data_IF_215950937729
#
_entry.id   IF_215950937729
#
_cell.length_a   1.000
_cell.length_b   1.000
_cell.length_c   1.000
_cell.angle_alpha   90.00
_cell.angle_beta   90.00
_cell.angle_gamma   90.00
#
_symmetry.space_group_name_H-M   'P 1'
#
loop_
_entity.id
_entity.type
_entity.pdbx_description
1 polymer ?
#
# COMPACT_ATOMS: atom_id res chain seq x y z
N UNK A 1 25.02 -19.67 31.58
CA UNK A 1 25.49 -18.40 31.00
C UNK A 1 25.00 -18.92 28.92
N UNK A 2 25.35 -20.26 28.75
CA UNK A 2 25.02 -20.62 27.39
C UNK A 2 23.76 -21.33 27.39
N UNK A 3 22.86 -21.63 27.93
CA UNK A 3 21.81 -22.28 28.00
C UNK A 3 20.48 -20.90 27.93
N UNK A 4 20.55 -19.83 28.40
CA UNK A 4 19.73 -19.00 28.32
C UNK A 4 19.80 -18.28 26.72
N UNK A 5 20.90 -18.37 26.23
CA UNK A 5 21.33 -17.66 24.96
C UNK A 5 20.50 -18.20 23.51
N UNK A 6 20.41 -20.24 24.22
CA UNK A 6 19.83 -21.03 23.31
C UNK A 6 18.39 -21.26 23.48
N UNK A 7 17.48 -20.54 24.54
CA UNK A 7 16.46 -20.50 24.79
C UNK A 7 15.69 -19.18 24.00
N UNK A 8 17.19 -18.30 24.33
CA UNK A 8 16.41 -16.58 23.58
C UNK A 8 16.20 -16.82 21.96
N UNK A 9 17.50 -17.66 21.38
CA UNK A 9 17.39 -18.05 20.30
C UNK A 9 16.33 -18.50 19.46
N UNK A 10 15.85 -20.03 20.13
CA UNK A 10 14.87 -20.40 20.10
C UNK A 10 13.40 -20.10 20.24
N UNK A 11 13.40 -19.20 21.31
CA UNK A 11 12.10 -18.22 20.89
C UNK A 11 11.95 -17.17 20.11
N UNK A 12 12.85 -16.17 19.83
CA UNK A 12 13.07 -15.39 18.59
C UNK A 12 12.78 -16.59 17.18
N UNK A 13 13.14 -17.29 17.05
CA UNK A 13 13.30 -17.99 15.79
C UNK A 13 11.65 -18.15 16.06
N UNK A 14 11.17 -18.92 17.23
CA UNK A 14 9.32 -19.44 17.36
C UNK A 14 8.93 -18.58 16.66
N UNK A 15 9.05 -17.11 17.58
CA UNK A 15 8.33 -16.19 16.99
C UNK A 15 8.29 -15.73 15.49
N UNK A 16 9.29 -15.76 15.30
CA UNK A 16 9.65 -15.46 13.64
C UNK A 16 8.95 -16.53 13.29
N UNK A 17 9.09 -17.56 13.16
CA UNK A 17 8.26 -18.59 12.17
C UNK A 17 6.60 -18.59 12.42
N UNK A 18 6.15 -18.25 13.96
CA UNK A 18 4.69 -18.03 14.20
C UNK A 18 4.41 -16.71 13.48
N UNK A 19 4.78 -15.99 13.23
CA UNK A 19 4.74 -14.67 13.10
C UNK A 19 4.62 -14.48 11.45
N UNK A 20 5.65 -15.18 10.74
CA UNK A 20 5.86 -16.24 9.21
C UNK A 20 4.35 -16.45 9.36
N UNK A 21 4.07 -17.42 9.50
CA UNK A 21 3.09 -18.55 9.38
C UNK A 21 1.81 -17.58 9.66
N UNK A 22 1.74 -16.49 10.71
CA UNK A 22 0.54 -15.62 10.53
C UNK A 22 0.09 -14.64 9.26
N UNK A 23 1.24 -14.24 8.53
CA UNK A 23 1.80 -13.75 7.44
C UNK A 23 1.53 -14.35 6.29
N UNK A 24 1.81 -15.87 6.26
CA UNK A 24 1.44 -16.57 4.91
C UNK A 24 -0.11 -17.36 4.63
N UNK A 25 -0.74 -17.05 6.07
CA UNK A 25 -2.24 -17.19 6.34
C UNK A 25 -3.27 -16.28 6.24
N UNK A 26 -2.74 -14.55 5.60
CA UNK A 26 -3.34 -14.07 4.90
C UNK A 26 -3.67 -14.44 3.68
N UNK A 27 -5.10 -16.02 3.41
CA UNK A 27 -5.88 -16.39 2.64
C UNK A 27 -5.88 -15.22 1.65
N UNK A 28 -5.82 -14.82 0.37
CA UNK A 28 -6.48 -14.33 -0.74
C UNK A 28 -7.95 -14.90 -0.80
N UNK A 29 -8.56 -15.13 -0.25
CA UNK A 29 -9.85 -16.02 0.12
C UNK A 29 -10.99 -16.00 -1.40
N UNK A 30 -10.60 -16.70 -2.35
CA UNK A 30 -11.29 -16.93 -3.03
C UNK A 30 -11.77 -15.10 -3.91
N UNK A 31 -11.17 -14.50 -4.53
CA UNK A 31 -11.13 -13.47 -5.16
C UNK A 31 -11.02 -13.63 -6.52
N UNK A 32 -11.59 -14.91 -6.90
CA UNK A 32 -11.69 -15.26 -8.83
C UNK A 32 -12.42 -13.89 -9.05
N UNK A 33 -12.31 -13.58 -10.04
CA UNK A 33 -13.03 -12.17 -10.79
C UNK A 33 -13.74 -11.29 -10.34
N UNK A 34 -12.63 -10.64 -9.11
CA UNK A 34 -12.90 -9.21 -8.63
C UNK A 34 -11.98 -7.95 -9.02
N UNK A 35 -12.15 -7.26 -9.29
CA UNK A 35 -10.95 -6.29 -10.17
C UNK A 35 -10.03 -5.42 -8.78
N UNK A 36 -9.02 -5.42 -9.08
CA UNK A 36 -8.15 -4.44 -8.54
C UNK A 36 -7.65 -3.05 -9.22
N UNK A 37 -7.16 -1.94 -8.87
CA UNK A 37 -6.65 -1.28 -8.96
C UNK A 37 -5.54 -0.82 -7.82
N UNK A 38 -4.64 -1.20 -9.16
CA UNK A 38 -3.28 -0.72 -8.18
C UNK A 38 -1.94 0.45 -8.84
N UNK A 39 -1.52 0.75 -7.58
CA UNK A 39 -0.42 2.30 -8.26
C UNK A 39 0.97 1.91 -8.04
N UNK A 40 2.06 2.44 -8.54
CA UNK A 40 3.14 2.19 -8.88
C UNK A 40 3.34 0.69 -8.93
N UNK A 41 3.39 0.14 -10.34
CA UNK A 41 3.08 -1.26 -10.75
C UNK A 41 4.52 -1.40 -11.67
N UNK A 42 5.38 -0.31 -11.76
CA UNK A 42 6.37 -0.41 -12.83
C UNK A 42 7.77 -1.57 -12.04
N UNK A 43 7.79 -1.33 -10.70
CA UNK A 43 9.05 -2.07 -10.48
C UNK A 43 8.58 -2.26 -8.51
N UNK A 44 9.27 -3.01 -7.58
CA UNK A 44 9.31 -3.41 -6.29
C UNK A 44 7.85 -4.37 -6.03
N UNK A 45 7.40 -3.99 -5.11
CA UNK A 45 6.08 -4.18 -4.43
C UNK A 45 4.75 -4.42 -4.93
N UNK A 46 4.87 -3.27 -5.55
CA UNK A 46 3.69 -3.03 -6.40
C UNK A 46 3.65 -3.66 -8.16
N UNK A 47 4.56 -4.32 -8.63
CA UNK A 47 4.76 -4.99 -9.35
C UNK A 47 4.28 -6.38 -9.13
N UNK A 48 5.10 -7.16 -7.73
CA UNK A 48 4.93 -7.71 -7.55
C UNK A 48 3.53 -8.33 -6.93
N UNK A 49 2.60 -7.52 -6.43
CA UNK A 49 1.41 -7.64 -5.64
C UNK A 49 0.55 -8.04 -6.86
N UNK A 50 1.17 -7.25 -8.16
CA UNK A 50 0.38 -7.45 -9.33
C UNK A 50 0.18 -8.36 -10.21
N UNK A 51 1.61 -9.11 -10.24
CA UNK A 51 2.12 -10.39 -10.81
C UNK A 51 0.89 -11.57 -9.78
N UNK A 52 1.09 -11.40 -8.55
CA UNK A 52 0.60 -12.42 -7.42
C UNK A 52 -0.90 -12.33 -8.15
N UNK A 53 -1.74 -11.07 -7.69
CA UNK A 53 -2.96 -10.85 -7.92
C UNK A 53 -3.09 -11.82 -9.62
N UNK A 54 -2.75 -11.47 -10.28
CA UNK A 54 -2.68 -12.42 -12.13
C UNK A 54 -2.45 -13.89 -11.81
N UNK A 55 -1.67 -13.70 -11.09
CA UNK A 55 -1.61 -15.86 -11.26
C UNK A 55 -2.79 -16.25 -10.62
N UNK A 56 -3.46 -15.35 -9.88
CA UNK A 56 -4.42 -16.05 -8.58
C UNK A 56 -5.83 -15.86 -9.62
N UNK A 57 -5.78 -15.18 -11.07
CA UNK A 57 -7.25 -15.05 -12.10
C UNK A 57 -7.38 -13.89 -11.07
N UNK A 58 -7.32 -12.63 -10.99
CA UNK A 58 -7.65 -11.62 -9.89
C UNK A 58 -7.49 -10.76 -11.29
N UNK A 59 -8.47 -10.05 -11.65
CA UNK A 59 -8.19 -8.72 -12.92
C UNK A 59 -7.16 -7.56 -12.05
N UNK A 60 -6.63 -7.01 -12.59
CA UNK A 60 -5.37 -5.80 -12.18
C UNK A 60 -5.87 -5.31 -13.10
N UNK A 61 -6.08 -3.58 -12.82
CA UNK A 61 -5.77 -2.22 -13.72
C UNK A 61 -4.62 -1.43 -12.62
N UNK A 62 -3.47 -1.18 -13.77
CA UNK A 62 -2.36 -0.83 -13.08
C UNK A 62 -2.56 0.77 -13.57
N UNK A 63 -2.29 1.58 -12.68
CA UNK A 63 -2.49 3.30 -12.77
C UNK A 63 -1.33 4.34 -12.45
N UNK A 64 -1.01 4.73 -13.94
CA UNK A 64 -0.15 5.77 -13.58
C UNK A 64 -0.48 7.22 -13.15
N UNK A 65 -0.04 8.33 -12.54
CA UNK A 65 -0.32 9.73 -12.62
C UNK A 65 -1.44 10.07 -12.89
N UNK A 66 -1.64 9.97 -14.03
CA UNK A 66 -2.53 10.48 -15.03
C UNK A 66 -4.20 10.51 -14.80
N UNK A 67 -4.63 11.10 -14.17
CA UNK A 67 -5.86 10.43 -12.93
C UNK A 67 -7.32 10.74 -14.04
N UNK A 68 -8.04 11.32 -14.75
CA UNK A 68 -8.91 11.18 -15.55
C UNK A 68 -8.89 10.16 -16.81
N UNK A 69 -7.64 10.16 -17.60
CA UNK A 69 -7.16 9.21 -18.48
C UNK A 69 -7.76 7.84 -17.75
N UNK A 70 -7.00 7.57 -17.06
CA UNK A 70 -6.63 6.06 -15.78
C UNK A 70 -7.97 5.88 -15.50
N UNK A 71 -8.59 6.70 -14.95
CA UNK A 71 -10.05 6.60 -14.69
C UNK A 71 -11.12 6.40 -15.35
N UNK A 72 -11.03 7.11 -16.62
CA UNK A 72 -11.77 6.85 -17.92
C UNK A 72 -11.89 5.30 -18.54
N UNK A 73 -10.49 4.94 -18.92
CA UNK A 73 -10.18 3.74 -18.58
C UNK A 73 -10.36 2.60 -18.11
N UNK A 74 -10.26 2.73 -16.79
CA UNK A 74 -11.09 1.81 -15.90
C UNK A 74 -12.42 1.66 -15.80
N UNK A 75 -13.16 3.02 -15.64
CA UNK A 75 -14.65 2.40 -16.49
C UNK A 75 -14.57 2.36 -17.62
N UNK A 76 -14.18 2.36 -18.86
CA UNK A 76 -14.35 1.64 -20.04
C UNK A 76 -14.19 0.24 -20.16
N UNK A 77 -13.06 -0.42 -19.18
CA UNK A 77 -12.59 -1.38 -19.20
C UNK A 77 -13.03 -2.73 -17.96
N UNK A 78 -14.05 -1.82 -17.38
CA UNK A 78 -14.62 -2.32 -15.88
C UNK A 78 -15.52 -3.52 -16.85
N UNK A 79 -16.27 -3.46 -17.46
CA UNK A 79 -16.87 -4.39 -18.19
C UNK A 79 -18.14 -5.06 -17.71
N UNK A 80 -18.59 -6.22 -17.13
CA UNK A 80 -19.76 -6.57 -16.11
C UNK A 80 -19.23 -6.62 -14.94
N UNK A 81 -18.18 -6.20 -14.52
CA UNK A 81 -18.06 -5.95 -12.84
C UNK A 81 -18.35 -4.48 -12.55
N UNK A 82 -19.62 -5.03 -11.38
CA UNK A 82 -20.10 -3.46 -10.48
C UNK A 82 -19.50 -2.79 -9.74
N UNK A 83 -18.19 -2.51 -10.21
CA UNK A 83 -16.55 -1.84 -9.62
C UNK A 83 -15.72 -2.42 -9.05
N UNK A 84 -14.82 -1.72 -8.55
CA UNK A 84 -13.62 -2.77 -8.33
C UNK A 84 -13.54 -3.17 -6.63
N UNK A 85 -13.14 -4.06 -6.23
CA UNK A 85 -13.13 -4.48 -5.19
C UNK A 85 -11.89 -3.80 -3.98
N UNK A 86 -10.61 -3.63 -4.56
CA UNK A 86 -9.56 -3.01 -3.81
C UNK A 86 -8.77 -1.88 -4.73
N UNK A 87 -8.99 -0.50 -4.30
CA UNK A 87 -7.80 -0.30 -4.22
C UNK A 87 -6.64 0.10 -3.86
N UNK A 88 -5.83 0.09 -4.20
CA UNK A 88 -4.39 -0.15 -3.29
C UNK A 88 -3.59 0.70 -4.01
N UNK A 89 -3.04 1.63 -3.14
CA UNK A 89 -2.65 2.72 -3.71
C UNK A 89 -0.92 2.33 -2.80
N UNK A 90 0.45 1.86 -3.65
CA UNK A 90 1.88 1.47 -3.74
C UNK A 90 2.14 2.59 -3.98
N UNK A 91 1.91 3.45 -4.75
CA UNK A 91 3.17 4.30 -5.26
C UNK A 91 3.79 5.61 -4.31
N UNK A 92 4.99 5.22 -4.37
CA UNK A 92 5.78 6.37 -3.21
C UNK A 92 7.54 6.09 -3.65
N UNK A 93 8.01 7.68 -3.30
CA UNK A 93 9.49 7.61 -3.64
C UNK A 93 9.92 8.34 -2.55
N UNK A 94 11.69 7.58 -2.19
CA UNK A 94 12.03 8.29 -0.67
C UNK A 94 12.11 9.65 -0.78
N UNK A 95 12.52 10.25 -1.82
CA UNK A 95 13.43 11.76 -2.56
C UNK A 95 14.49 12.03 -1.78
N UNK A 96 15.41 13.16 -1.72
CA UNK A 96 16.28 13.45 -1.49
C UNK A 96 16.64 12.57 0.07
N UNK A 97 18.01 11.99 0.09
CA UNK A 97 18.21 11.74 1.49
C UNK A 97 19.53 12.60 2.09
N UNK A 98 19.20 13.22 3.02
CA UNK A 98 20.06 14.55 3.76
C UNK A 98 19.70 14.45 4.80
N UNK A 99 20.61 15.31 5.74
CA UNK A 99 20.33 15.96 7.07
C UNK A 99 19.33 16.87 6.92
N UNK A 100 18.31 17.53 8.13
CA UNK A 100 17.61 18.57 7.85
C UNK A 100 18.01 19.93 7.31
N UNK A 101 19.54 20.54 7.67
CA UNK A 101 20.07 21.44 7.42
C UNK A 101 20.47 21.29 5.92
N UNK A 102 20.59 20.31 5.20
CA UNK A 102 20.47 20.12 3.54
C UNK A 102 19.55 20.20 2.76
N UNK A 103 18.16 19.76 3.29
CA UNK A 103 17.15 19.57 2.66
C UNK A 103 16.40 20.85 2.80
N UNK A 104 15.52 21.50 1.46
CA UNK A 104 15.02 22.08 0.94
C UNK A 104 13.26 21.88 1.31
N UNK A 105 12.41 22.75 1.13
CA UNK A 105 11.18 22.94 1.25
C UNK A 105 10.57 22.43 0.30
N UNK A 106 11.35 22.26 -0.98
CA UNK A 106 11.10 21.62 -2.55
C UNK A 106 11.39 20.36 -2.23
N UNK A 107 12.31 20.06 -1.18
CA UNK A 107 12.49 17.97 -1.07
C UNK A 107 11.42 17.58 -0.82
N UNK A 108 10.78 18.23 0.39
CA UNK A 108 9.39 17.76 1.09
C UNK A 108 8.28 17.98 -0.11
N UNK A 109 8.18 18.99 -0.90
CA UNK A 109 6.84 19.35 -1.32
C UNK A 109 7.13 17.74 -2.90
N UNK A 110 8.09 17.88 -3.29
CA UNK A 110 8.57 16.87 -4.14
C UNK A 110 7.97 14.96 -3.88
N UNK A 111 8.26 14.61 -2.65
CA UNK A 111 7.88 13.78 -1.96
C UNK A 111 5.85 13.27 -1.30
N UNK A 112 5.64 14.99 -1.70
CA UNK A 112 4.67 14.93 -0.75
C UNK A 112 3.62 14.82 -1.96
N UNK A 113 3.68 15.62 -3.14
CA UNK A 113 3.32 15.25 -4.56
C UNK A 113 2.82 13.98 -4.91
N UNK A 114 4.02 13.22 -4.69
CA UNK A 114 3.72 12.09 -5.13
C UNK A 114 3.36 10.60 -3.81
N UNK A 115 3.83 10.87 -2.87
CA UNK A 115 3.05 9.85 -1.69
C UNK A 115 2.03 10.26 -0.97
N UNK A 116 1.76 11.42 -0.93
CA UNK A 116 0.27 12.25 -0.06
C UNK A 116 -0.64 12.70 -1.01
N UNK A 117 -0.10 13.19 -1.95
CA UNK A 117 -1.40 13.95 -2.86
C UNK A 117 -1.52 12.93 -4.24
N UNK A 118 -0.98 12.58 -4.95
CA UNK A 118 -1.14 11.24 -5.32
C UNK A 118 -2.30 10.05 -4.82
N UNK A 119 -1.79 9.78 -3.54
CA UNK A 119 -2.98 9.09 -2.97
C UNK A 119 -4.32 9.30 -2.32
N UNK A 120 -4.50 10.74 -2.41
CA UNK A 120 -5.47 11.47 -2.13
C UNK A 120 -5.98 11.91 -3.24
N UNK A 121 -5.66 12.26 -4.59
CA UNK A 121 -6.37 12.00 -6.20
C UNK A 121 -6.82 10.94 -6.03
N UNK A 122 -5.65 9.59 -6.20
CA UNK A 122 -6.25 8.86 -7.14
C UNK A 122 -7.40 7.89 -5.78
N UNK A 123 -7.93 8.21 -4.56
CA UNK A 123 -8.84 8.08 -3.68
C UNK A 123 -9.85 9.10 -4.37
N UNK A 124 -9.87 9.86 -4.56
CA UNK A 124 -10.67 10.54 -5.00
C UNK A 124 -11.89 10.00 -6.34
N UNK A 125 -10.45 10.06 -7.43
CA UNK A 125 -10.78 9.68 -8.81
C UNK A 125 -11.96 8.06 -8.56
N UNK A 126 -11.32 7.20 -7.59
CA UNK A 126 -11.44 5.97 -7.71
C UNK A 126 -12.57 5.24 -6.36
N UNK A 127 -12.73 6.41 -5.53
CA UNK A 127 -13.51 5.87 -4.30
C UNK A 127 -14.80 5.93 -4.68
N UNK A 128 -15.50 6.54 -5.52
CA UNK A 128 -16.80 5.88 -5.73
C UNK A 128 -16.94 4.01 -6.57
N UNK A 129 -16.46 4.15 -7.37
CA UNK A 129 -16.05 2.64 -7.71
C UNK A 129 -16.00 1.47 -6.59
N UNK A 130 -15.36 1.60 -5.73
CA UNK A 130 -14.68 1.18 -4.76
C UNK A 130 -15.56 0.17 -3.57
N UNK A 131 -15.54 -1.71 -3.48
CA UNK A 131 -16.30 -1.78 -2.66
C UNK A 131 -15.70 -2.53 -1.56
N UNK A 132 -14.80 -1.97 -1.23
CA UNK A 132 -13.60 -1.99 -0.14
C UNK A 132 -12.02 -1.45 -0.36
N UNK A 133 -11.69 -0.46 0.74
CA UNK A 133 -10.33 0.08 0.10
C UNK A 133 -9.09 -0.79 0.97
N UNK A 134 -7.86 -1.06 0.35
CA UNK A 134 -6.94 -1.60 0.81
C UNK A 134 -5.74 -0.98 0.90
N UNK A 135 -5.01 -0.08 2.56
CA UNK A 135 -3.68 0.42 1.78
C UNK A 135 -2.57 -0.39 2.02
N UNK A 136 -1.73 0.02 1.26
CA UNK A 136 -0.51 -0.02 1.25
C UNK A 136 0.23 0.67 1.96
N UNK A 137 -0.03 0.96 3.28
CA UNK A 137 1.09 1.75 4.27
C UNK A 137 2.66 1.11 4.79
N UNK A 138 3.61 1.04 4.36
CA UNK A 138 4.69 0.77 5.74
C UNK A 138 4.59 1.29 6.64
N UNK A 139 4.17 1.12 8.38
CA UNK A 139 4.39 2.35 8.86
C UNK A 139 5.98 2.11 9.26
N UNK A 140 5.79 3.93 8.99
CA UNK A 140 7.58 3.95 8.65
C UNK A 140 7.85 3.95 10.49
N UNK A 141 8.86 3.86 10.65
CA UNK A 141 9.77 4.29 11.94
C UNK A 141 10.60 5.84 11.27
N UNK A 142 9.99 6.67 12.21
CA UNK A 142 11.06 7.85 11.65
C UNK A 142 12.32 7.85 11.63
N UNK A 143 13.45 7.42 11.41
CA UNK A 143 14.38 6.96 10.76
C UNK A 143 14.93 8.55 10.16
N UNK A 144 16.58 9.34 10.86
CA UNK A 144 17.05 10.18 10.45
C UNK A 144 17.79 10.13 8.73
N UNK A 145 17.60 11.89 7.99
CA UNK A 145 18.26 11.92 6.83
C UNK A 145 16.95 11.46 5.54
N UNK A 146 15.79 10.80 6.06
CA UNK A 146 14.43 10.78 5.08
C UNK A 146 13.36 11.56 5.63
N UNK A 147 13.75 12.52 6.40
CA UNK A 147 12.91 13.65 6.63
C UNK A 147 11.43 13.73 5.16
N UNK A 148 11.52 13.96 4.11
CA UNK A 148 10.37 14.26 3.11
C UNK A 148 9.80 13.22 3.24
N UNK A 149 10.20 11.60 3.28
CA UNK A 149 9.49 10.50 3.04
C UNK A 149 9.18 10.67 4.35
N UNK A 150 9.28 10.61 5.83
CA UNK A 150 8.82 10.65 6.76
C UNK A 150 7.69 11.28 6.91
N UNK A 151 7.93 12.47 6.93
CA UNK A 151 6.57 12.95 6.75
C UNK A 151 5.59 12.80 5.86
N UNK A 152 6.06 12.44 4.73
CA UNK A 152 5.10 11.84 3.52
C UNK A 152 3.84 10.67 3.78
N UNK A 153 4.68 9.96 4.98
CA UNK A 153 4.25 8.77 5.16
C UNK A 153 3.29 8.92 6.41
N UNK A 154 3.43 9.64 7.11
CA UNK A 154 2.70 10.38 8.21
C UNK A 154 1.39 10.77 7.80
N UNK A 155 1.55 11.73 7.23
CA UNK A 155 0.67 12.44 6.53
C UNK A 155 -0.18 11.83 5.33
N UNK A 156 -0.16 10.46 4.71
CA UNK A 156 -0.98 9.39 4.29
C UNK A 156 -1.46 8.70 5.50
N UNK A 157 -1.00 8.11 6.22
CA UNK A 157 -1.52 7.67 7.30
C UNK A 157 -2.56 8.44 8.14
N UNK A 158 -2.81 9.51 8.18
CA UNK A 158 -3.53 10.36 9.01
C UNK A 158 -5.11 10.69 8.17
N UNK A 159 -4.46 10.94 6.63
CA UNK A 159 -5.21 10.88 5.61
C UNK A 159 -6.38 9.65 5.86
N UNK A 160 -5.74 8.25 5.51
CA UNK A 160 -5.98 6.92 5.22
C UNK A 160 -6.89 6.75 6.66
N UNK A 161 -6.82 7.27 7.70
CA UNK A 161 -7.76 6.64 8.96
C UNK A 161 -8.54 7.59 9.28
N UNK A 162 -8.61 9.01 8.20
CA UNK A 162 -10.11 9.84 8.45
C UNK A 162 -10.74 9.36 7.30
N UNK A 163 -10.36 8.68 5.97
CA UNK A 163 -11.26 8.29 4.94
C UNK A 163 -11.83 6.76 5.24
N UNK A 164 -10.97 5.92 5.87
CA UNK A 164 -11.29 4.84 6.65
C UNK A 164 -12.60 5.03 7.35
N UNK A 165 -12.83 6.09 8.65
CA UNK A 165 -14.02 6.50 9.22
C UNK A 165 -15.35 6.80 7.85
N UNK A 166 -15.20 7.94 7.38
CA UNK A 166 -15.44 8.40 6.48
C UNK A 166 -16.52 7.26 5.40
N UNK A 167 -15.59 6.70 4.94
CA UNK A 167 -16.21 5.30 4.12
C UNK A 167 -16.79 4.12 4.89
N UNK A 168 -16.28 4.07 6.15
CA UNK A 168 -16.31 2.64 6.25
C UNK A 168 -18.49 2.89 7.19
N UNK A 169 -18.99 3.76 6.53
CA UNK A 169 -20.44 3.88 6.67
C UNK A 169 -20.86 3.62 5.70
N UNK A 170 -20.55 3.31 4.57
CA UNK A 170 -20.81 2.80 2.67
C UNK A 170 -20.60 1.61 3.22
N UNK A 171 -20.07 0.76 3.93
CA UNK A 171 -19.80 -0.42 3.92
C UNK A 171 -18.62 -1.14 3.84
N UNK A 172 -17.62 -0.30 3.34
CA UNK A 172 -16.76 -0.27 3.06
C UNK A 172 -15.22 -0.81 3.85
N UNK A 173 -14.58 -2.07 3.45
CA UNK A 173 -13.65 -1.99 4.52
C UNK A 173 -12.45 -1.65 4.62
N UNK A 174 -12.10 -1.54 5.30
CA UNK A 174 -10.45 -1.17 5.26
C UNK A 174 -9.55 -2.02 6.21
N UNK A 175 -8.29 -2.09 5.25
CA UNK A 175 -7.36 -3.03 5.84
C UNK A 175 -5.61 -1.99 5.70
N UNK A 176 -4.88 -1.92 6.38
CA UNK A 176 -3.37 -1.44 6.23
C UNK A 176 -2.64 -2.59 5.98
N UNK A 177 -2.09 -2.73 5.01
CA UNK A 177 -0.68 -4.00 4.69
C UNK A 177 0.74 -3.09 5.04
N UNK A 178 1.56 -3.25 5.86
CA UNK A 178 2.53 -3.31 5.83
C UNK A 178 3.89 -3.94 4.66
N UNK A 179 5.04 -3.42 4.03
CA UNK A 179 5.24 -4.10 2.89
C UNK A 179 6.38 -5.16 3.73
N UNK A 180 7.05 -4.86 4.80
CA UNK A 180 7.47 -6.22 5.56
C UNK A 180 7.00 -7.46 5.58
N UNK A 181 5.60 -7.17 5.60
CA UNK A 181 4.74 -8.69 5.76
C UNK A 181 4.48 -9.04 4.81
N UNK A 182 4.62 -9.01 3.14
CA UNK A 182 4.53 -9.72 2.23
C UNK A 182 6.33 -9.77 1.94
N UNK A 183 6.70 -11.07 2.06
CA UNK A 183 8.22 -10.71 1.22
C UNK A 183 7.48 -12.27 0.65
N UNK A 184 7.89 -12.49 -0.81
CA UNK A 184 7.02 -13.20 -1.87
C UNK A 184 8.81 -14.18 -1.91
N UNK A 185 8.41 -15.99 -1.49
CA UNK A 185 8.95 -16.85 -1.53
C UNK A 185 7.68 -17.76 -2.46
#
# INVERSE_FOLDING_TARGET
MLGYLVWLFATVIGVYLLVRKSIESIVVGSIKEKPVLITGCDSGFGFDLALKCLFNGIPVFAAFLMEEQAKKFVEDNLGDYKGLHALVNNAGVVGNVAWDDWLTPEDYENVWQVNTLGVIRVTHAFKHLVKGMKKMSTRVLALPAIGPYNVSKFAVEAYCDTIRVELGRFGVKWSSLNQASLKLH
#
